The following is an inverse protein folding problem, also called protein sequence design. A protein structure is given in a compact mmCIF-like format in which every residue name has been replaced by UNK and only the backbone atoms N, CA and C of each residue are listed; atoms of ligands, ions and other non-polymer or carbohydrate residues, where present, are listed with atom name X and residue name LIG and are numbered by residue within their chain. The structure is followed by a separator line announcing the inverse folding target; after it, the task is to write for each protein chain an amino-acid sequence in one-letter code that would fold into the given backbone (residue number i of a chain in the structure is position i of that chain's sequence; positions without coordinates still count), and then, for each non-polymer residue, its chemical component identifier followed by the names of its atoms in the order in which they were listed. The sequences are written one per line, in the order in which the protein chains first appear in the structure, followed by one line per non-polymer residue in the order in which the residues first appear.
data_IF_089486620967
#
_entry.id   IF_089486620967
#
_cell.length_a   1.000
_cell.length_b   1.000
_cell.length_c   1.000
_cell.angle_alpha   90.00
_cell.angle_beta   90.00
_cell.angle_gamma   90.00
#
_symmetry.space_group_name_H-M   'P 1'
#
loop_
_entity.id
_entity.type
_entity.pdbx_description
1 polymer ?
#
# COMPACT_ATOMS: atom_id res chain seq x y z
N UNK A 1 -10.15 18.55 18.09
CA UNK A 1 -10.68 18.06 19.97
C UNK A 1 -11.05 19.46 20.57
N UNK A 2 -11.04 20.51 21.02
CA UNK A 2 -11.46 21.26 21.82
C UNK A 2 -13.13 21.27 21.61
N UNK A 3 -14.12 21.41 20.58
CA UNK A 3 -15.47 21.11 20.00
C UNK A 3 -16.04 19.99 20.74
N UNK A 4 -15.29 18.87 20.70
CA UNK A 4 -15.63 17.44 21.14
C UNK A 4 -15.79 17.27 22.84
N UNK A 5 -14.24 17.93 23.45
CA UNK A 5 -14.22 17.80 24.95
C UNK A 5 -15.39 19.08 25.50
N UNK A 6 -15.80 20.62 24.86
CA UNK A 6 -17.23 21.06 24.91
C UNK A 6 -17.97 20.29 24.95
N UNK A 7 -18.13 19.60 23.99
CA UNK A 7 -19.93 19.26 23.59
C UNK A 7 -20.04 17.89 24.87
N UNK A 8 -18.97 17.36 25.22
CA UNK A 8 -18.89 15.83 26.24
C UNK A 8 -18.95 16.48 27.90
N UNK A 9 -18.57 17.31 27.85
CA UNK A 9 -18.44 17.85 29.30
C UNK A 9 -17.00 17.63 29.99
N UNK A 10 -17.33 17.78 31.40
CA UNK A 10 -16.03 17.61 32.77
C UNK A 10 -15.51 16.18 32.35
N UNK A 11 -16.12 15.14 32.20
CA UNK A 11 -15.64 13.93 31.98
C UNK A 11 -14.75 13.80 30.25
N UNK A 12 -14.75 14.70 29.81
CA UNK A 12 -14.35 14.06 28.07
C UNK A 12 -12.40 15.15 28.18
N UNK A 13 -11.44 13.98 28.22
CA UNK A 13 -10.26 13.61 28.06
C UNK A 13 -9.76 13.30 26.75
N UNK A 14 -9.08 14.06 26.15
CA UNK A 14 -8.20 14.02 24.43
C UNK A 14 -7.15 13.15 24.81
N UNK A 15 -7.04 12.78 23.77
CA UNK A 15 -5.51 12.02 23.82
C UNK A 15 -5.18 12.22 22.28
N UNK A 16 -3.88 11.93 21.77
CA UNK A 16 -3.54 12.28 20.45
C UNK A 16 -2.24 11.07 20.48
N UNK A 17 -2.12 10.05 19.72
CA UNK A 17 -1.25 9.36 19.34
C UNK A 17 -0.18 9.94 18.13
N UNK A 18 1.26 9.79 17.95
CA UNK A 18 1.64 9.97 16.85
C UNK A 18 2.45 8.95 16.35
N UNK A 19 2.26 8.25 15.41
CA UNK A 19 2.40 7.30 14.32
C UNK A 19 4.35 7.75 14.51
N UNK A 20 5.07 6.43 14.28
CA UNK A 20 6.41 6.37 14.29
C UNK A 20 6.85 6.73 12.68
N UNK A 21 7.78 7.46 12.71
CA UNK A 21 7.97 7.77 11.47
C UNK A 21 8.13 6.08 10.06
N UNK A 22 8.56 5.10 10.68
CA UNK A 22 8.76 3.91 10.21
C UNK A 22 8.12 3.04 10.35
N UNK A 23 6.58 3.58 10.35
CA UNK A 23 5.62 2.51 10.70
C UNK A 23 4.99 2.11 9.66
N UNK A 24 4.83 0.73 9.57
CA UNK A 24 4.31 0.23 7.95
C UNK A 24 2.59 0.27 8.26
N UNK A 25 2.75 0.52 6.56
CA UNK A 25 0.75 0.79 6.82
C UNK A 25 0.27 -0.51 6.57
N UNK A 26 -0.79 -0.52 6.99
CA UNK A 26 -2.32 -1.32 6.74
C UNK A 26 -2.14 -2.21 6.09
N UNK A 27 -1.48 -3.07 5.81
CA UNK A 27 -1.90 -4.13 4.54
C UNK A 27 -2.15 -5.38 5.11
N UNK A 28 -2.90 -6.67 4.90
CA UNK A 28 -3.39 -7.82 5.11
C UNK A 28 -3.28 -8.63 3.74
N UNK A 29 -2.69 -9.64 3.52
CA UNK A 29 -2.82 -10.67 2.78
C UNK A 29 -3.65 -11.14 2.56
N UNK A 30 -4.63 -11.41 1.04
CA UNK A 30 -5.55 -11.87 1.11
C UNK A 30 -5.66 -13.80 1.35
N UNK A 31 -6.04 -14.35 2.27
CA UNK A 31 -5.85 -16.06 1.86
C UNK A 31 -6.36 -16.59 0.85
N UNK A 32 -6.02 -17.51 -0.14
CA UNK A 32 -6.79 -18.53 -0.57
C UNK A 32 -7.53 -19.24 -0.42
N UNK A 33 -8.15 -19.82 -1.63
CA UNK A 33 -9.64 -20.84 -0.91
C UNK A 33 -9.18 -21.78 -0.47
N UNK A 34 -8.15 -22.41 -0.71
CA UNK A 34 -7.66 -23.79 0.35
C UNK A 34 -6.73 -23.18 1.52
N UNK A 35 -6.76 -21.93 2.22
CA UNK A 35 -5.76 -21.80 3.03
C UNK A 35 -6.76 -21.12 3.94
N UNK A 36 -6.98 -22.32 5.21
CA UNK A 36 -7.37 -21.64 6.76
C UNK A 36 -6.87 -21.14 7.63
N UNK A 37 -5.57 -20.67 7.36
CA UNK A 37 -4.49 -19.66 8.33
C UNK A 37 -5.64 -18.47 8.62
N UNK A 38 -4.65 -17.59 9.59
CA UNK A 38 -5.17 -16.38 10.05
C UNK A 38 -4.76 -15.58 8.99
N UNK A 39 -5.67 -14.47 9.09
CA UNK A 39 -5.06 -13.56 8.02
C UNK A 39 -3.99 -13.17 8.48
N UNK A 40 -2.99 -12.85 7.52
CA UNK A 40 -1.48 -12.50 7.91
C UNK A 40 -1.36 -10.60 7.55
N UNK A 41 -0.85 -9.91 8.07
CA UNK A 41 -0.87 -8.50 7.90
C UNK A 41 -0.69 -7.89 9.36
N UNK A 42 -0.66 -6.06 8.77
CA UNK A 42 -0.40 -5.05 9.93
C UNK A 42 -1.45 -4.47 10.10
N UNK A 43 -2.03 -4.80 10.84
CA UNK A 43 -3.26 -3.93 11.86
C UNK A 43 -3.17 -2.70 13.07
N UNK A 44 -3.28 -1.47 13.16
CA UNK A 44 -3.44 -1.02 14.21
C UNK A 44 -4.79 -0.55 15.14
N UNK A 45 -4.40 -1.26 16.24
CA UNK A 45 -5.65 -0.72 17.19
C UNK A 45 -5.44 0.35 17.71
N UNK A 46 -6.37 0.97 18.82
CA UNK A 46 -6.13 2.08 19.90
C UNK A 46 -7.10 1.10 20.84
N UNK A 47 -6.47 1.23 21.84
CA UNK A 47 -7.20 0.62 22.67
C UNK A 47 -7.10 1.41 24.11
N UNK A 48 -8.32 1.52 25.20
CA UNK A 48 -8.35 2.31 26.22
C UNK A 48 -9.29 1.30 27.37
N UNK A 49 -8.55 1.47 28.28
CA UNK A 49 -9.56 0.96 29.38
C UNK A 49 -9.30 1.19 30.99
N UNK A 50 -9.91 1.27 31.88
CA UNK A 50 -9.76 1.38 33.26
C UNK A 50 -8.77 0.68 33.93
N UNK A 51 -7.60 0.79 34.27
CA UNK A 51 -6.86 -0.01 35.17
C UNK A 51 -6.89 1.05 36.17
N UNK A 52 -6.61 0.17 37.85
CA UNK A 52 -6.21 1.23 38.75
C UNK A 52 -4.74 1.41 39.33
N UNK A 53 -3.66 0.83 38.32
CA UNK A 53 -2.14 0.84 38.52
C UNK A 53 -1.86 0.60 36.94
N UNK A 54 -0.70 1.33 36.16
CA UNK A 54 -0.16 1.13 34.79
C UNK A 54 -0.02 -0.22 34.29
N UNK A 55 0.67 -1.28 35.74
CA UNK A 55 0.76 -2.67 35.40
C UNK A 55 -0.40 -3.37 35.32
N UNK A 56 -1.64 -2.67 35.17
CA UNK A 56 -3.01 -3.19 35.39
C UNK A 56 -3.15 -3.86 34.06
N UNK A 57 -3.80 -5.56 33.20
CA UNK A 57 -3.46 -5.44 32.25
C UNK A 57 -5.15 -5.19 31.93
N UNK A 58 -5.96 -4.29 32.48
CA UNK A 58 -7.47 -4.23 31.91
C UNK A 58 -8.08 -5.20 32.05
N UNK A 59 -9.14 -4.70 32.66
CA UNK A 59 -10.55 -6.34 32.62
C UNK A 59 -11.21 -5.97 30.97
N UNK A 60 -11.25 -7.31 30.91
CA UNK A 60 -12.28 -7.28 29.09
C UNK A 60 -13.25 -6.46 29.14
N UNK A 61 -14.03 -6.59 30.32
CA UNK A 61 -15.42 -5.81 30.21
C UNK A 61 -15.21 -3.82 30.67
N UNK A 62 -13.84 -3.82 31.10
CA UNK A 62 -14.05 -1.66 31.07
C UNK A 62 -13.05 -1.68 29.45
N UNK A 63 -12.99 -2.90 28.97
CA UNK A 63 -12.12 -2.29 27.64
C UNK A 63 -12.32 -2.08 26.40
N UNK A 64 -12.60 -0.99 25.57
CA UNK A 64 -12.78 -0.59 24.32
C UNK A 64 -11.71 -0.35 23.30
N UNK A 65 -11.45 -1.19 22.32
CA UNK A 65 -10.76 -1.31 21.34
C UNK A 65 -11.46 -0.98 19.99
N UNK A 66 -10.62 -0.15 18.77
CA UNK A 66 -11.41 0.45 17.80
C UNK A 66 -9.83 -0.13 16.89
N UNK A 67 -10.20 -0.91 15.77
CA UNK A 67 -9.34 -0.83 14.59
C UNK A 67 -8.94 0.21 13.49
N UNK A 68 -7.97 0.60 13.44
CA UNK A 68 -7.56 2.05 12.78
C UNK A 68 -6.69 1.24 11.30
N UNK A 69 -6.85 2.45 10.45
CA UNK A 69 -6.03 1.60 9.41
C UNK A 69 -5.08 3.05 9.40
N UNK A 70 -3.88 2.66 8.64
CA UNK A 70 -2.32 3.78 8.21
C UNK A 70 -2.98 3.25 6.50
N UNK A 71 -2.83 4.33 5.97
CA UNK A 71 -2.99 4.19 4.08
C UNK A 71 -1.73 5.58 4.10
N UNK A 72 -1.23 4.71 2.86
CA UNK A 72 -0.44 5.86 2.17
C UNK A 72 -1.06 6.17 0.78
N UNK A 73 -0.74 7.52 1.10
CA UNK A 73 -1.07 8.47 0.02
C UNK A 73 -0.32 8.81 -1.19
N UNK A 74 0.34 8.94 -2.63
CA UNK A 74 0.84 9.15 -3.30
C UNK A 74 1.42 10.52 -3.28
N UNK A 75 2.37 11.08 -3.14
CA UNK A 75 3.08 12.33 -3.02
C UNK A 75 2.64 13.37 -3.86
N UNK A 76 2.51 14.23 -3.62
CA UNK A 76 1.48 14.89 -4.21
C UNK A 76 2.42 16.00 -5.54
N UNK A 77 3.93 15.65 -5.43
CA UNK A 77 5.22 16.57 -6.39
C UNK A 77 5.81 15.91 -6.95
N UNK A 78 6.01 14.44 -7.40
CA UNK A 78 6.56 13.79 -8.06
C UNK A 78 6.43 13.28 -9.13
N UNK A 79 5.76 14.18 -10.13
CA UNK A 79 5.87 13.59 -11.84
C UNK A 79 6.98 13.51 -12.19
N UNK A 80 7.49 12.36 -12.33
CA UNK A 80 8.66 12.26 -12.88
C UNK A 80 8.56 12.91 -14.71
N UNK A 81 9.35 14.22 -14.62
CA UNK A 81 9.45 14.30 -16.53
C UNK A 81 9.64 13.13 -17.06
N UNK A 82 9.87 12.00 -16.74
CA UNK A 82 10.06 10.83 -17.35
C UNK A 82 8.97 9.65 -17.33
N UNK A 83 8.34 9.20 -18.11
CA UNK A 83 7.28 8.04 -18.05
C UNK A 83 8.73 6.70 -18.02
N UNK A 84 7.70 5.79 -17.05
CA UNK A 84 8.19 4.80 -16.88
C UNK A 84 8.43 3.46 -17.97
N UNK A 85 9.84 3.90 -18.68
CA UNK A 85 9.91 2.83 -19.82
C UNK A 85 11.00 1.45 -19.35
N UNK A 86 10.96 0.67 -20.52
CA UNK A 86 11.64 -0.62 -19.88
C UNK A 86 12.19 -1.17 -21.39
N UNK A 87 12.98 -1.32 -21.49
CA UNK A 87 13.92 -1.98 -22.95
C UNK A 87 14.69 -3.24 -22.66
N UNK A 88 14.31 -4.17 -23.88
CA UNK A 88 15.05 -5.25 -23.72
C UNK A 88 14.78 -5.78 -24.90
N UNK A 89 16.55 -6.22 -25.28
CA UNK A 89 16.90 -6.70 -26.63
C UNK A 89 17.06 -8.39 -26.54
N UNK A 90 16.41 -9.08 -27.28
CA UNK A 90 16.41 -10.76 -27.23
C UNK A 90 17.37 -11.18 -28.44
N UNK A 91 18.50 -11.93 -28.20
CA UNK A 91 19.12 -12.38 -29.60
C UNK A 91 18.57 -13.99 -29.23
N UNK A 92 18.50 -14.40 -30.96
CA UNK A 92 18.15 -16.30 -31.51
C UNK A 92 19.46 -16.59 -31.98
N UNK A 93 19.67 -17.80 -31.23
CA UNK A 93 20.87 -18.56 -31.86
C UNK A 93 20.21 -19.09 -32.78
N UNK A 94 21.32 -18.99 -33.79
CA UNK A 94 21.54 -19.91 -35.58
C UNK A 94 20.40 -18.11 -35.92
N UNK A 95 20.23 -17.36 -35.15
CA UNK A 95 19.33 -16.06 -36.58
C UNK A 95 19.98 -15.08 -36.50
N UNK A 96 21.15 -14.27 -37.64
CA UNK A 96 21.27 -13.17 -38.28
C UNK A 96 20.47 -11.84 -37.40
N UNK A 97 20.37 -11.41 -36.36
CA UNK A 97 19.81 -10.64 -35.43
C UNK A 97 18.84 -10.55 -34.51
N UNK A 98 18.09 -9.61 -33.52
CA UNK A 98 17.40 -9.45 -32.16
C UNK A 98 16.04 -8.95 -32.34
N UNK A 99 15.38 -9.30 -31.53
CA UNK A 99 13.95 -8.42 -30.91
C UNK A 99 14.42 -7.52 -30.15
N UNK A 100 14.17 -6.06 -30.11
CA UNK A 100 14.00 -5.22 -29.61
C UNK A 100 12.22 -4.88 -29.03
N UNK A 101 12.22 -4.94 -27.38
CA UNK A 101 10.94 -4.92 -27.29
C UNK A 101 10.90 -3.40 -26.54
N UNK A 102 10.46 -2.41 -26.32
CA UNK A 102 10.22 -1.20 -25.68
C UNK A 102 8.71 -1.09 -25.19
N UNK A 103 8.44 -1.27 -23.57
CA UNK A 103 7.16 -0.98 -22.64
C UNK A 103 7.21 0.54 -22.21
N UNK A 104 6.29 1.42 -22.59
CA UNK A 104 6.10 2.91 -21.70
C UNK A 104 4.86 3.00 -20.96
N UNK A 105 4.68 3.05 -19.64
CA UNK A 105 3.97 3.61 -19.13
C UNK A 105 3.34 4.91 -19.55
N UNK A 106 1.93 5.50 -18.86
CA UNK A 106 1.58 6.99 -19.27
C UNK A 106 1.84 7.75 -17.81
N UNK A 107 1.73 6.74 -16.77
CA UNK A 107 2.41 7.46 -15.70
C UNK A 107 2.91 6.27 -14.70
N UNK A 108 3.46 7.04 -13.75
CA UNK A 108 4.64 6.28 -12.78
C UNK A 108 3.89 6.20 -11.57
N UNK A 109 2.67 6.99 -10.92
CA UNK A 109 1.92 6.48 -10.21
C UNK A 109 0.28 6.31 -10.49
N UNK A 110 -0.06 5.42 -9.97
CA UNK A 110 -1.67 5.32 -10.45
C UNK A 110 -2.72 4.92 -9.24
N UNK A 111 -3.73 5.90 -8.96
CA UNK A 111 -4.95 5.32 -8.20
C UNK A 111 -5.80 3.87 -8.17
N UNK A 112 -6.32 3.62 -7.31
CA UNK A 112 -7.17 2.46 -7.61
C UNK A 112 -8.21 2.71 -8.12
N UNK A 113 -8.75 1.62 -9.19
CA UNK A 113 -10.06 1.77 -10.16
C UNK A 113 -9.11 2.96 -11.40
N UNK A 114 -7.69 3.40 -11.29
CA UNK A 114 -7.27 4.24 -12.49
C UNK A 114 -7.10 2.87 -13.97
N UNK A 115 -7.48 3.40 -15.03
CA UNK A 115 -6.57 2.61 -16.52
C UNK A 115 -5.11 2.44 -16.28
N UNK A 116 -4.48 1.49 -16.41
CA UNK A 116 -2.95 1.70 -16.61
C UNK A 116 -2.58 1.40 -18.35
N UNK A 117 -2.61 2.60 -19.08
CA UNK A 117 -2.35 2.82 -20.27
C UNK A 117 -0.30 2.33 -20.34
N UNK A 118 -0.61 1.50 -21.40
CA UNK A 118 1.16 1.02 -22.16
C UNK A 118 1.22 0.93 -23.54
N UNK A 119 2.14 2.09 -23.60
CA UNK A 119 2.80 2.25 -25.34
C UNK A 119 4.17 0.60 -25.34
N UNK A 120 3.50 -0.02 -26.19
CA UNK A 120 3.97 -1.01 -26.86
C UNK A 120 5.16 -1.27 -28.19
N UNK A 121 6.44 -1.27 -28.43
CA UNK A 121 7.12 -0.69 -29.45
C UNK A 121 7.58 -1.97 -29.80
N UNK A 122 8.24 -2.90 -30.53
CA UNK A 122 8.57 -4.16 -31.21
C UNK A 122 9.46 -3.63 -32.68
N UNK A 123 10.62 -3.81 -32.26
CA UNK A 123 11.62 -3.69 -33.43
C UNK A 123 12.20 -5.22 -33.82
N UNK A 124 11.92 -5.66 -34.39
CA UNK A 124 12.03 -6.89 -35.11
C UNK A 124 12.97 -7.33 -36.22
N UNK A 125 14.29 -6.92 -35.59
CA UNK A 125 15.47 -7.18 -36.51
C UNK A 125 15.91 -8.76 -36.57
N UNK A 126 14.77 -9.69 -36.42
CA UNK A 126 15.31 -11.33 -36.51
C UNK A 126 14.72 -11.93 -37.60
N UNK A 127 14.68 -12.94 -37.52
CA UNK A 127 13.93 -14.00 -38.76
C UNK A 127 12.99 -14.77 -37.72
N UNK A 128 12.83 -14.20 -36.50
CA UNK A 128 11.53 -15.07 -35.79
C UNK A 128 10.52 -14.08 -36.11
N UNK A 129 9.95 -14.90 -35.74
CA UNK A 129 8.41 -14.46 -35.90
C UNK A 129 7.59 -13.40 -34.48
N UNK A 130 7.23 -12.86 -34.73
CA UNK A 130 6.17 -12.54 -33.27
C UNK A 130 4.83 -12.77 -33.11
N UNK A 131 4.20 -14.01 -32.19
CA UNK A 131 2.84 -14.24 -32.57
C UNK A 131 2.25 -13.88 -30.98
#
# INVERSE_FOLDING_TARGET
QEKLVKKMGSNAYPFTFKFPEMSPCSVTLQTGEDDQGKPLGVEYYVKCWVGCNEEDKGHKRSTVQLAIKKLQYAPQGRASNRLPSSLISKGFTFSSGKINLEVTLDKDIYYHGEKVGANVIISNNSRKQVR
#
